data_IF_985512620009
#
_entry.id   IF_985512620009
#
_cell.length_a   1.000
_cell.length_b   1.000
_cell.length_c   1.000
_cell.angle_alpha   90.00
_cell.angle_beta   90.00
_cell.angle_gamma   90.00
#
_symmetry.space_group_name_H-M   'P 1'
#
loop_
_entity.id
_entity.type
_entity.pdbx_description
1 polymer ?
#
# COMPACT_ATOMS: atom_id res chain seq x y z
N UNK A 1 -12.06 7.77 12.55
CA UNK A 1 -10.86 6.75 11.82
C UNK A 1 -9.38 6.67 12.75
N UNK A 2 -9.06 5.86 13.91
CA UNK A 2 -7.43 6.46 14.33
C UNK A 2 -6.54 6.34 13.01
N UNK A 3 -6.26 5.46 12.07
CA UNK A 3 -5.41 6.00 10.78
C UNK A 3 -5.63 7.23 10.68
N UNK A 4 -6.36 7.77 10.30
CA UNK A 4 -6.50 9.16 10.12
C UNK A 4 -5.94 10.03 11.15
N UNK A 5 -6.27 10.12 11.85
CA UNK A 5 -5.91 10.74 13.60
C UNK A 5 -4.32 10.79 13.07
N UNK A 6 -3.84 9.14 13.35
CA UNK A 6 -2.22 8.90 13.28
C UNK A 6 -1.78 10.02 12.10
N UNK A 7 -2.18 9.64 11.05
CA UNK A 7 -1.47 10.17 9.53
C UNK A 7 -2.09 11.86 9.80
N UNK A 8 -2.81 12.87 10.71
CA UNK A 8 -3.19 14.18 10.48
C UNK A 8 -1.90 14.45 11.52
N UNK A 9 -1.46 13.61 12.99
CA UNK A 9 -1.11 13.85 13.57
C UNK A 9 0.83 14.54 13.04
N UNK A 10 1.21 13.31 12.54
CA UNK A 10 2.40 13.06 11.52
C UNK A 10 2.43 14.03 10.34
N UNK A 11 1.54 14.47 10.03
CA UNK A 11 1.40 15.26 8.64
C UNK A 11 1.51 16.89 9.50
N UNK A 12 1.10 17.07 10.50
CA UNK A 12 0.75 18.63 11.16
C UNK A 12 2.42 19.04 12.00
N UNK A 13 2.91 18.18 12.29
CA UNK A 13 3.88 18.17 12.88
C UNK A 13 5.29 18.66 11.76
N UNK A 14 5.83 19.74 12.63
CA UNK A 14 6.58 20.40 11.36
C UNK A 14 7.86 19.88 11.69
N UNK A 15 8.37 19.19 12.91
CA UNK A 15 9.78 18.82 12.62
C UNK A 15 9.58 17.15 12.87
N UNK A 16 8.33 16.70 13.00
CA UNK A 16 8.18 15.30 12.74
C UNK A 16 9.15 15.32 10.94
N UNK A 17 8.00 16.09 10.31
CA UNK A 17 8.22 16.18 8.47
C UNK A 17 9.25 16.56 8.41
N UNK A 18 10.60 16.81 8.79
CA UNK A 18 11.88 16.94 8.50
C UNK A 18 12.00 16.22 9.27
N UNK A 19 12.00 15.42 10.19
CA UNK A 19 12.72 14.34 10.90
C UNK A 19 12.54 13.23 10.21
N UNK A 20 11.30 12.56 9.58
CA UNK A 20 10.96 11.68 9.38
C UNK A 20 10.33 11.69 8.04
N UNK A 21 10.80 12.37 7.36
CA UNK A 21 10.73 12.65 5.72
C UNK A 21 11.47 11.63 4.99
N UNK A 22 11.11 10.73 4.07
CA UNK A 22 11.28 9.43 3.13
C UNK A 22 10.87 9.46 1.98
N UNK A 23 10.57 10.70 1.41
CA UNK A 23 10.47 11.21 0.03
C UNK A 23 11.53 10.91 -0.67
N UNK A 24 13.41 11.71 0.24
CA UNK A 24 14.42 10.66 -0.59
C UNK A 24 14.78 9.75 -0.91
N UNK A 25 13.98 8.64 -0.12
CA UNK A 25 14.40 7.20 -0.50
C UNK A 25 13.52 6.75 -1.31
N UNK A 26 12.52 7.24 -1.80
CA UNK A 26 11.54 6.75 -2.93
C UNK A 26 11.30 7.20 -4.80
N UNK A 27 11.00 6.67 -5.28
CA UNK A 27 11.29 6.90 -6.66
C UNK A 27 10.02 7.65 -7.02
N UNK A 28 9.52 8.81 -7.63
CA UNK A 28 8.26 9.17 -7.92
C UNK A 28 8.32 10.69 -7.86
N UNK A 29 6.95 11.58 -8.30
CA UNK A 29 6.57 12.69 -7.52
C UNK A 29 5.23 12.67 -6.88
N UNK A 30 5.88 12.71 -5.63
CA UNK A 30 4.54 12.57 -4.28
C UNK A 30 5.43 13.62 -3.07
N UNK A 31 4.04 13.78 -3.07
CA UNK A 31 3.98 15.53 -2.33
C UNK A 31 4.59 14.93 -0.78
N UNK A 32 4.27 14.63 -0.08
CA UNK A 32 5.03 14.48 1.46
C UNK A 32 4.89 12.36 1.46
N UNK A 33 5.96 11.88 1.88
CA UNK A 33 6.06 10.21 2.13
C UNK A 33 6.55 10.86 3.79
N UNK A 34 5.63 10.36 4.71
CA UNK A 34 6.81 10.50 5.81
C UNK A 34 6.42 9.18 7.14
N UNK A 35 7.29 8.63 7.53
CA UNK A 35 7.58 7.74 8.17
C UNK A 35 6.88 8.01 9.65
N UNK A 36 6.13 6.68 9.92
CA UNK A 36 5.72 6.83 11.17
C UNK A 36 6.42 6.33 12.36
N UNK A 37 6.61 6.69 12.85
CA UNK A 37 7.43 6.54 14.49
C UNK A 37 6.46 5.63 15.18
N UNK A 38 7.03 4.40 15.74
CA UNK A 38 6.30 3.62 16.42
C UNK A 38 5.05 4.06 17.47
N UNK A 39 3.72 4.15 17.44
CA UNK A 39 2.72 4.87 18.25
C UNK A 39 2.80 4.36 19.35
N UNK A 40 2.39 4.88 20.03
CA UNK A 40 2.07 4.70 21.97
C UNK A 40 0.67 4.01 22.43
N UNK A 41 0.73 3.71 22.92
CA UNK A 41 0.04 3.11 23.98
C UNK A 41 -1.16 2.29 22.72
N UNK A 42 -2.47 2.49 23.09
CA UNK A 42 -3.48 1.70 22.31
C UNK A 42 -3.87 1.47 21.27
N UNK A 43 -3.11 3.02 20.95
CA UNK A 43 -3.39 3.08 18.98
C UNK A 43 -1.65 2.61 18.42
N UNK A 44 -1.07 2.02 18.82
CA UNK A 44 -0.10 1.10 18.43
C UNK A 44 -0.52 -0.28 18.39
N UNK A 45 -1.18 -0.63 19.37
CA UNK A 45 -1.86 -2.15 19.86
C UNK A 45 -2.65 -2.32 18.05
N UNK A 46 -3.81 -1.40 18.38
CA UNK A 46 -4.47 -0.99 17.23
C UNK A 46 -3.95 -1.11 15.81
N UNK A 47 -2.84 -0.15 15.43
CA UNK A 47 -2.05 -0.22 14.25
C UNK A 47 -1.31 -1.41 13.50
N UNK A 48 -0.44 -1.48 14.72
CA UNK A 48 0.36 -2.70 14.59
C UNK A 48 -0.81 -4.41 14.06
N UNK A 49 -1.56 -4.56 15.18
CA UNK A 49 -2.25 -5.73 14.98
C UNK A 49 -3.36 -5.52 13.67
N UNK A 50 -3.73 -4.57 13.55
CA UNK A 50 -4.44 -4.35 11.79
C UNK A 50 -3.43 -4.79 10.83
N UNK A 51 -2.54 -4.57 10.85
CA UNK A 51 -1.24 -4.25 10.16
C UNK A 51 -0.48 -6.01 10.21
N UNK A 52 -0.66 -6.61 10.73
CA UNK A 52 -0.18 -7.63 11.00
C UNK A 52 -1.10 -8.71 10.54
N UNK A 53 -2.08 -8.48 11.29
CA UNK A 53 -3.02 -9.23 10.96
C UNK A 53 -4.02 -9.42 9.34
N UNK A 54 -3.30 -8.46 8.73
CA UNK A 54 -3.74 -8.74 7.26
C UNK A 54 -2.67 -9.08 6.65
N UNK A 55 -1.61 -9.42 6.97
CA UNK A 55 -0.24 -10.14 6.31
C UNK A 55 -1.25 -11.23 6.97
N UNK A 56 -1.62 -12.05 7.67
CA UNK A 56 -1.94 -13.48 8.52
C UNK A 56 -3.24 -13.80 7.44
N UNK A 57 -4.38 -13.14 7.25
CA UNK A 57 -5.01 -13.43 6.62
C UNK A 57 -5.05 -13.65 5.00
N UNK A 58 -3.81 -12.37 4.17
CA UNK A 58 -3.21 -13.00 2.73
C UNK A 58 -2.53 -14.17 2.81
N UNK A 59 -1.58 -14.73 4.20
CA UNK A 59 -0.87 -15.86 4.17
C UNK A 59 -2.24 -17.17 4.15
N UNK A 60 -3.15 -16.94 4.72
CA UNK A 60 -3.91 -18.05 5.07
C UNK A 60 -5.22 -17.98 3.87
N UNK A 61 -4.97 -17.02 2.66
CA UNK A 61 -5.73 -17.24 1.88
C UNK A 61 -4.41 -17.70 0.61
N UNK A 62 -3.25 -17.51 0.36
CA UNK A 62 -2.33 -17.70 -0.28
C UNK A 62 -2.32 -19.97 -0.09
N UNK A 63 -1.91 -20.12 1.30
CA UNK A 63 -1.91 -21.34 1.56
C UNK A 63 -2.98 -22.28 1.34
N UNK A 64 -4.43 -21.52 1.58
CA UNK A 64 -5.58 -22.37 0.69
C UNK A 64 -5.65 -22.46 -0.45
N UNK A 65 -5.21 -21.95 -1.22
CA UNK A 65 -4.96 -22.05 -2.76
C UNK A 65 -3.68 -23.15 -2.94
N UNK A 66 -3.31 -23.39 -1.98
CA UNK A 66 -1.78 -24.70 -2.11
C UNK A 66 -0.79 -23.52 -2.93
N UNK A 67 -0.98 -22.36 -2.92
CA UNK A 67 0.08 -21.70 -3.41
C UNK A 67 1.54 -21.85 -2.82
N UNK A 68 1.62 -21.28 -1.14
CA UNK A 68 2.41 -20.84 -0.56
C UNK A 68 3.03 -22.46 0.25
N UNK A 69 2.21 -23.36 0.01
CA UNK A 69 3.15 -24.31 0.60
C UNK A 69 5.01 -24.64 0.43
N UNK A 70 4.67 -25.11 -0.78
CA UNK A 70 6.25 -25.52 -1.86
C UNK A 70 7.29 -24.13 -1.16
N UNK A 71 6.73 -22.64 -1.17
CA UNK A 71 7.53 -21.43 -0.78
C UNK A 71 7.55 -21.67 0.83
N UNK A 72 7.23 -21.84 1.83
CA UNK A 72 7.03 -21.88 3.22
C UNK A 72 8.61 -23.31 3.44
N UNK A 73 8.11 -24.56 2.46
CA UNK A 73 9.28 -25.29 2.51
C UNK A 73 10.16 -25.40 2.40
N UNK A 74 10.36 -24.28 0.97
CA UNK A 74 11.82 -24.03 0.39
C UNK A 74 12.71 -22.99 1.27
N UNK A 75 12.13 -22.48 2.22
CA UNK A 75 12.60 -21.43 3.19
C UNK A 75 12.69 -22.24 4.95
N UNK A 76 12.51 -23.50 4.41
CA UNK A 76 12.98 -24.30 6.07
C UNK A 76 11.44 -24.07 7.16
N UNK A 77 10.92 -22.99 6.77
CA UNK A 77 10.08 -22.54 7.91
C UNK A 77 8.70 -23.79 7.92
N UNK A 78 8.82 -24.36 9.03
CA UNK A 78 7.78 -25.66 9.50
C UNK A 78 6.54 -25.11 9.09
N UNK A 79 5.73 -25.68 8.06
CA UNK A 79 3.73 -25.11 8.34
C UNK A 79 3.16 -25.08 9.43
N UNK A 80 3.38 -24.15 10.52
CA UNK A 80 3.05 -23.62 11.49
C UNK A 80 1.72 -22.96 10.49
N UNK A 81 0.14 -22.83 11.17
CA UNK A 81 -0.43 -21.48 10.87
C UNK A 81 -0.09 -20.51 10.87
N UNK A 82 0.05 -19.72 10.01
CA UNK A 82 0.30 -18.31 10.41
C UNK A 82 -0.20 -17.24 11.43
N UNK A 83 0.47 -16.80 12.16
CA UNK A 83 0.21 -16.01 13.32
C UNK A 83 0.81 -14.65 13.15
N UNK A 84 -0.06 -13.82 13.95
CA UNK A 84 0.85 -12.48 14.19
C UNK A 84 1.78 -12.25 14.93
N UNK A 85 2.56 -13.08 15.60
CA UNK A 85 3.86 -13.42 16.33
C UNK A 85 4.63 -13.40 15.22
N UNK A 86 4.23 -14.17 14.00
CA UNK A 86 5.48 -14.30 13.32
C UNK A 86 5.45 -12.92 12.30
N UNK A 87 4.84 -12.14 12.27
CA UNK A 87 4.90 -11.10 11.44
C UNK A 87 5.82 -9.98 12.27
N UNK A 88 6.68 -9.05 11.50
CA UNK A 88 7.57 -8.68 11.73
C UNK A 88 7.83 -7.40 11.15
N UNK A 89 7.01 -6.02 11.84
CA UNK A 89 6.72 -4.71 10.77
C UNK A 89 8.09 -4.32 10.81
N UNK A 90 8.56 -3.79 9.79
CA UNK A 90 9.99 -3.56 9.60
C UNK A 90 9.57 -1.74 9.53
N UNK A 91 9.17 -1.28 8.02
CA UNK A 91 8.72 -0.19 8.51
C UNK A 91 7.25 0.35 7.92
N UNK A 92 6.56 1.68 8.48
CA UNK A 92 5.49 1.68 7.83
C UNK A 92 5.65 3.72 7.93
N UNK A 93 4.89 4.00 6.75
CA UNK A 93 4.79 5.68 6.44
C UNK A 93 3.33 6.29 5.80
N UNK A 94 3.00 7.38 5.88
CA UNK A 94 2.19 8.21 5.62
C UNK A 94 2.31 8.44 3.74
N UNK A 95 1.54 8.57 2.92
CA UNK A 95 1.53 8.89 1.70
C UNK A 95 0.46 9.97 1.32
N UNK A 96 1.14 10.87 1.14
CA UNK A 96 0.12 12.36 0.99
C UNK A 96 0.06 12.96 -0.76
N UNK A 97 -0.73 12.22 -1.34
CA UNK A 97 -0.48 12.88 -2.51
C UNK A 97 -1.82 13.44 -3.09
N UNK A 98 -1.37 14.62 -4.22
CA UNK A 98 -2.29 15.55 -5.06
C UNK A 98 -2.38 15.42 -6.30
N UNK A 99 -3.03 16.37 -7.21
CA UNK A 99 -2.93 16.13 -8.65
C UNK A 99 -1.76 16.03 -9.02
N UNK A 100 -1.78 14.98 -10.10
CA UNK A 100 -0.30 14.42 -10.79
C UNK A 100 1.03 14.41 -10.08
N UNK A 101 0.61 14.29 -9.05
CA UNK A 101 1.47 13.02 -8.04
C UNK A 101 1.44 11.31 -8.18
N UNK A 102 2.23 11.10 -8.35
CA UNK A 102 2.64 9.41 -8.98
C UNK A 102 3.64 8.47 -8.41
N UNK A 103 3.70 7.12 -8.14
CA UNK A 103 4.65 6.51 -7.85
C UNK A 103 4.73 5.79 -9.14
N UNK A 104 6.70 5.74 -9.67
CA UNK A 104 6.89 4.71 -10.84
C UNK A 104 6.71 3.08 -10.45
N UNK A 105 7.12 2.28 -11.07
CA UNK A 105 7.14 1.19 -11.08
C UNK A 105 8.18 0.98 -10.45
N UNK A 106 8.28 0.13 -8.96
CA UNK A 106 9.15 -0.25 -7.68
C UNK A 106 8.23 -1.31 -7.11
N UNK A 107 9.38 -1.89 -6.76
CA UNK A 107 9.14 -2.86 -5.41
C UNK A 107 9.52 -2.71 -4.43
N UNK A 108 9.36 -3.25 -3.08
CA UNK A 108 9.83 -2.99 -1.70
C UNK A 108 10.71 -4.70 -1.56
N UNK A 109 11.62 -4.07 -0.35
CA UNK A 109 12.71 -5.24 0.62
C UNK A 109 11.15 -5.86 1.41
N UNK A 110 11.68 -7.04 2.04
CA UNK A 110 10.72 -7.88 2.91
C UNK A 110 9.53 -8.88 2.75
N UNK A 111 8.94 -9.52 2.80
CA UNK A 111 7.86 -10.69 2.59
C UNK A 111 7.02 -10.10 2.21
N UNK A 112 6.09 -9.14 2.54
CA UNK A 112 4.97 -8.35 2.81
C UNK A 112 5.22 -7.16 2.31
N UNK A 113 4.20 -5.97 1.72
CA UNK A 113 4.00 -4.78 1.55
C UNK A 113 2.70 -4.60 1.23
N UNK A 114 2.05 -3.24 1.96
CA UNK A 114 1.13 -2.87 2.41
C UNK A 114 0.44 -1.45 1.75
N UNK A 115 -1.16 -1.60 1.40
CA UNK A 115 -1.20 -0.53 0.99
C UNK A 115 -2.78 -0.27 1.86
N UNK A 116 -3.29 0.99 2.72
CA UNK A 116 -4.86 1.39 3.47
C UNK A 116 -4.55 2.55 2.98
N UNK A 117 -5.74 3.00 2.33
CA UNK A 117 -6.18 4.04 2.18
C UNK A 117 -7.08 4.95 2.69
N UNK A 118 -6.22 5.55 3.31
CA UNK A 118 -7.43 6.67 4.18
C UNK A 118 -8.29 7.84 4.02
N UNK A 119 -7.71 8.45 3.10
CA UNK A 119 -8.48 9.75 2.43
C UNK A 119 -8.37 9.35 0.51
N UNK A 120 -10.11 9.95 -0.15
CA UNK A 120 -9.51 9.88 -1.21
C UNK A 120 -10.29 11.19 -1.49
N UNK A 121 -9.35 12.14 -2.90
CA UNK A 121 -10.49 13.06 -3.35
C UNK A 121 -11.81 13.03 -3.68
N UNK A 122 -12.83 14.22 -3.29
CA UNK A 122 -13.82 14.07 -4.11
C UNK A 122 -14.01 14.64 -5.46
N UNK A 123 -14.29 13.68 -6.70
CA UNK A 123 -14.49 13.88 -7.65
C UNK A 123 -13.55 13.01 -8.43
N UNK A 124 -12.86 12.02 -7.62
CA UNK A 124 -11.75 10.74 -7.93
C UNK A 124 -13.00 10.08 -9.03
N UNK A 125 -14.10 9.59 -8.47
CA UNK A 125 -15.35 8.57 -9.28
C UNK A 125 -15.15 9.38 -10.72
N UNK A 126 -14.98 10.64 -10.98
CA UNK A 126 -15.64 11.67 -12.07
C UNK A 126 -14.53 11.18 -12.91
N UNK A 127 -13.59 10.43 -13.04
CA UNK A 127 -12.23 10.58 -13.23
C UNK A 127 -11.79 9.36 -14.01
N UNK A 128 -12.79 8.49 -13.95
CA UNK A 128 -13.30 6.93 -14.70
C UNK A 128 -14.61 7.04 -15.06
N UNK A 129 -15.14 7.57 -15.49
CA UNK A 129 -16.33 7.71 -16.35
C UNK A 129 -16.10 7.99 -17.82
N UNK A 130 -16.73 7.32 -18.86
CA UNK A 130 -16.54 7.27 -20.26
C UNK A 130 -16.49 8.73 -20.66
N UNK A 131 -16.42 9.91 -20.28
CA UNK A 131 -16.79 10.68 -21.02
C UNK A 131 -15.16 11.80 -21.29
N UNK A 132 -13.93 10.94 -20.26
CA UNK A 132 -12.81 10.91 -20.63
C UNK A 132 -12.41 10.17 -21.46
N UNK A 133 -11.61 11.37 -22.35
CA UNK A 133 -11.05 11.36 -23.85
C UNK A 133 -9.92 9.94 -23.29
N UNK A 134 -9.29 9.78 -22.71
CA UNK A 134 -8.61 8.72 -22.06
C UNK A 134 -8.83 6.50 -22.55
N UNK A 135 -8.54 6.22 -23.81
CA UNK A 135 -8.79 5.00 -24.11
C UNK A 135 -9.04 4.18 -22.55
N UNK A 136 -8.06 3.95 -21.61
CA UNK A 136 -8.12 3.50 -20.30
C UNK A 136 -8.03 4.48 -19.15
N UNK A 137 -9.10 4.96 -18.47
CA UNK A 137 -9.18 5.46 -17.33
C UNK A 137 -8.48 5.14 -16.22
N UNK A 138 -7.41 5.49 -16.10
CA UNK A 138 -6.19 4.83 -15.15
C UNK A 138 -6.07 5.84 -13.99
N UNK A 139 -6.45 6.59 -13.84
CA UNK A 139 -6.57 8.29 -13.31
C UNK A 139 -6.51 7.91 -11.76
N UNK A 140 -5.26 7.88 -10.78
CA UNK A 140 -5.24 7.51 -9.25
C UNK A 140 -5.55 6.08 -8.71
N UNK A 141 -5.04 4.89 -9.88
CA UNK A 141 -5.20 3.71 -9.40
C UNK A 141 -4.00 2.85 -9.23
N UNK A 142 -3.76 1.88 -8.23
CA UNK A 142 -2.83 1.00 -8.10
C UNK A 142 -2.32 0.06 -9.36
N UNK A 143 -1.82 -0.31 -9.66
CA UNK A 143 -1.49 -1.05 -10.38
C UNK A 143 -0.36 -1.98 -10.23
N UNK A 144 -0.81 -3.75 -10.27
CA UNK A 144 0.22 -4.59 -9.96
C UNK A 144 0.74 -5.28 -11.30
N UNK A 145 1.90 -5.52 -11.46
CA UNK A 145 2.34 -6.03 -12.86
C UNK A 145 3.05 -7.43 -12.70
N UNK A 146 2.66 -8.71 -12.99
CA UNK A 146 3.04 -10.14 -12.95
C UNK A 146 3.02 -11.29 -14.25
N UNK A 147 3.93 -11.01 -14.41
CA UNK A 147 4.31 -11.50 -15.69
C UNK A 147 4.99 -11.23 -17.17
N UNK A 148 4.51 -12.23 -18.08
CA UNK A 148 4.49 -11.00 -19.44
C UNK A 148 3.16 -11.02 -19.74
N UNK A 149 2.79 -10.47 -20.76
CA UNK A 149 2.05 -9.90 -21.82
C UNK A 149 2.16 -11.10 -22.83
N UNK A 150 0.89 -12.49 -22.33
CA UNK A 150 0.81 -13.48 -23.36
C UNK A 150 -0.65 -13.62 -24.29
N UNK A 151 -1.11 -14.04 -25.13
CA UNK A 151 -2.67 -14.67 -25.64
C UNK A 151 -3.33 -14.87 -24.89
N UNK A 152 -4.29 -14.25 -24.11
CA UNK A 152 -5.06 -14.91 -23.38
C UNK A 152 -4.96 -14.46 -21.79
N UNK A 153 -3.63 -14.08 -21.55
CA UNK A 153 -3.14 -13.58 -20.30
C UNK A 153 -3.08 -12.14 -20.36
N UNK A 154 -3.70 -11.73 -18.58
CA UNK A 154 -3.57 -10.72 -18.20
C UNK A 154 -1.72 -10.19 -17.59
N UNK A 155 -1.26 -9.26 -17.91
CA UNK A 155 -0.05 -9.01 -16.83
C UNK A 155 0.07 -8.10 -16.41
N UNK A 156 -1.20 -7.41 -15.63
CA UNK A 156 -1.38 -6.68 -14.41
C UNK A 156 -2.49 -6.85 -14.32
N UNK A 157 -2.99 -5.78 -12.88
CA UNK A 157 -4.28 -5.74 -12.15
C UNK A 157 -4.31 -4.41 -11.79
N UNK A 158 -5.37 -3.98 -12.25
CA UNK A 158 -5.70 -2.85 -10.94
C UNK A 158 -6.30 -2.11 -10.31
N UNK A 159 -6.86 -1.35 -9.36
CA UNK A 159 -7.84 -1.24 -8.33
C UNK A 159 -7.79 0.06 -7.93
N UNK A 160 -9.05 0.21 -7.96
CA UNK A 160 -9.29 2.03 -7.25
C UNK A 160 -9.12 1.90 -6.40
N UNK A 161 -8.45 3.32 -5.59
CA UNK A 161 -8.70 3.86 -4.08
C UNK A 161 -9.89 3.59 -3.69
N UNK A 162 -10.41 3.22 -2.41
CA UNK A 162 -11.43 3.37 -1.63
C UNK A 162 -10.94 3.81 -0.47
N UNK A 163 -11.95 4.52 0.57
CA UNK A 163 -11.39 4.88 1.55
C UNK A 163 -11.81 3.24 2.62
N UNK A 164 -10.91 2.81 3.03
CA UNK A 164 -10.78 1.49 3.97
C UNK A 164 -10.30 0.29 3.41
N UNK A 165 -9.84 0.25 2.29
CA UNK A 165 -9.61 -0.65 1.02
C UNK A 165 -8.11 -0.95 1.42
N UNK A 166 -7.77 -1.96 2.13
CA UNK A 166 -6.49 -2.61 2.36
C UNK A 166 -5.90 -3.58 1.71
N UNK A 167 -5.14 -3.43 0.74
CA UNK A 167 -4.14 -4.39 -0.04
C UNK A 167 -3.08 -5.09 0.71
N UNK A 168 -2.61 -6.13 0.96
CA UNK A 168 -1.34 -7.05 1.16
C UNK A 168 -1.00 -7.66 -0.13
N UNK A 169 0.19 -7.67 -0.55
CA UNK A 169 0.97 -7.86 -1.54
C UNK A 169 2.73 -8.79 -1.10
N UNK A 170 2.89 -9.26 -1.94
CA UNK A 170 4.40 -9.79 -1.83
C UNK A 170 5.29 -8.32 -1.99
N UNK A 171 5.93 -7.95 -1.53
CA UNK A 171 6.89 -7.21 -1.07
C UNK A 171 7.88 -6.95 -2.78
N UNK A 172 8.23 -8.50 -3.54
CA UNK A 172 9.02 -8.03 -4.75
C UNK A 172 8.06 -7.80 -5.77
N UNK A 173 6.71 -7.84 -5.62
CA UNK A 173 5.39 -7.44 -6.55
C UNK A 173 5.30 -5.94 -7.33
N UNK A 174 6.02 -5.57 -8.20
CA UNK A 174 5.96 -4.35 -9.00
C UNK A 174 5.19 -4.20 -8.91
N UNK A 175 4.54 -2.67 -8.75
CA UNK A 175 4.08 -1.67 -8.68
C UNK A 175 4.59 -0.08 -9.33
N UNK A 176 2.84 0.35 -9.76
CA UNK A 176 2.72 1.50 -10.21
C UNK A 176 1.80 2.64 -9.22
N UNK A 177 1.58 3.79 -9.27
CA UNK A 177 0.76 4.39 -8.97
C UNK A 177 0.09 5.57 -9.82
N UNK A 178 -0.66 5.71 -10.82
CA UNK A 178 -0.87 6.26 -11.41
C UNK A 178 -1.78 7.75 -10.72
N UNK A 179 -0.89 9.01 -11.82
CA UNK A 179 -1.57 10.10 -11.11
C UNK A 179 -3.31 10.41 -11.13
N UNK A 180 -3.49 11.36 -10.52
CA UNK A 180 -5.30 11.61 -10.86
C UNK A 180 -5.17 13.18 -10.88
N UNK A 181 -6.31 14.04 -11.48
CA UNK A 181 -6.25 15.49 -11.63
C UNK A 181 -7.08 16.27 -10.85
N UNK A 182 -8.29 15.30 -10.05
CA UNK A 182 -8.77 15.92 -9.36
C UNK A 182 -8.37 16.61 -7.84
N UNK A 183 -8.98 18.44 -7.70
CA UNK A 183 -8.41 18.79 -6.60
C UNK A 183 -8.55 17.74 -5.14
N UNK A 184 -7.83 18.08 -4.40
CA UNK A 184 -7.97 17.09 -2.94
C UNK A 184 -6.75 15.90 -2.30
N UNK A 185 -6.41 15.62 -1.71
CA UNK A 185 -5.76 14.41 -1.04
C UNK A 185 -5.69 13.58 -1.19
N UNK A 186 -5.19 12.82 -1.93
CA UNK A 186 -5.20 11.06 -1.67
C UNK A 186 -3.82 10.70 -0.68
N UNK A 187 -4.61 10.26 0.47
CA UNK A 187 -3.82 9.72 1.56
C UNK A 187 -4.22 8.47 1.74
N UNK A 188 -2.49 7.88 2.24
CA UNK A 188 -2.85 6.22 2.40
C UNK A 188 -1.79 5.95 3.24
N UNK A 189 -2.01 4.90 3.87
CA UNK A 189 -1.01 4.30 4.90
C UNK A 189 -0.06 3.23 3.85
N UNK A 190 1.21 2.90 3.78
CA UNK A 190 1.95 1.86 3.84
C UNK A 190 2.85 1.46 4.76
N UNK A 191 2.90 -0.04 4.58
CA UNK A 191 4.22 -0.28 5.54
C UNK A 191 4.63 -1.48 4.67
N UNK A 192 5.69 -2.26 5.45
CA UNK A 192 6.75 -3.37 4.88
C UNK A 192 6.67 -4.60 6.32
N UNK A 193 6.70 -5.60 5.67
CA UNK A 193 6.64 -6.81 6.88
C UNK A 193 7.68 -7.86 6.02
#
# INVERSE_FOLDING_TARGET
NIMNTIGDAVLSDEQRRIQWDHSSELVGKVHKEIRIPAPKGEDKEFLFKTMKQGCVDYLKQVVKKNRAKKWLSLNGRKTASPTTKNIHLRDSWIVSQYAGDYNPYHHHSGDFSAVIYLKIPEGMDAEWEKDFTDHYPCNGLIEYSFGENLDLRSEAIKFKPEVGKFLVFPSYLKHFVYPFKCKGERRSMSFNA
#
